data_IF_153039241161
#
_entry.id   IF_153039241161
#
_cell.length_a   1.000
_cell.length_b   1.000
_cell.length_c   1.000
_cell.angle_alpha   90.00
_cell.angle_beta   90.00
_cell.angle_gamma   90.00
#
_symmetry.space_group_name_H-M   'P 1'
#
loop_
_entity.id
_entity.type
_entity.pdbx_description
1 polymer ?
#
# COMPACT_ATOMS: atom_id res chain seq x y z
N UNK A 1 6.29 16.92 10.78
CA UNK A 1 7.69 15.79 11.35
C UNK A 1 8.08 15.01 10.33
N UNK A 2 9.21 15.33 9.29
CA UNK A 2 9.19 14.55 8.37
C UNK A 2 9.48 12.62 9.03
N UNK A 3 9.47 11.67 8.37
CA UNK A 3 9.68 10.10 8.68
C UNK A 3 10.91 10.30 7.88
N UNK A 4 11.67 9.13 9.09
CA UNK A 4 13.26 8.66 8.16
C UNK A 4 12.85 7.93 6.86
N UNK A 5 11.81 7.66 7.26
CA UNK A 5 11.04 6.68 5.63
C UNK A 5 10.74 7.91 4.20
N UNK A 6 10.93 9.25 5.02
CA UNK A 6 10.93 9.84 3.44
C UNK A 6 12.05 10.12 2.74
N UNK A 7 13.15 10.01 2.82
CA UNK A 7 14.20 9.72 2.48
C UNK A 7 14.82 8.54 1.53
N UNK A 8 14.41 7.80 1.88
CA UNK A 8 13.83 6.45 1.79
C UNK A 8 13.02 5.91 0.34
N UNK A 9 12.01 7.05 0.55
CA UNK A 9 10.78 6.52 -0.42
C UNK A 9 10.59 6.28 -1.97
N UNK A 10 11.99 7.48 -2.29
CA UNK A 10 11.97 6.98 -3.83
C UNK A 10 12.99 5.65 -4.31
N UNK A 11 14.08 4.96 -3.45
CA UNK A 11 14.46 3.47 -3.81
C UNK A 11 13.57 2.43 -3.16
N UNK A 12 12.76 2.77 -1.94
CA UNK A 12 12.14 1.73 -1.44
C UNK A 12 11.25 1.30 -2.94
N UNK A 13 10.59 2.37 -3.29
CA UNK A 13 9.83 1.31 -4.54
C UNK A 13 10.39 0.47 -5.56
N UNK A 14 11.59 0.72 -5.75
CA UNK A 14 12.36 0.19 -6.79
C UNK A 14 12.59 -1.44 -5.61
N UNK A 15 13.28 -1.17 -4.66
CA UNK A 15 13.42 -2.52 -3.65
C UNK A 15 12.59 -3.29 -3.27
N UNK A 16 11.28 -3.21 -3.01
CA UNK A 16 10.19 -3.65 -2.99
C UNK A 16 9.87 -4.29 -4.09
N UNK A 17 9.69 -3.90 -5.35
CA UNK A 17 9.13 -4.22 -6.58
C UNK A 17 9.16 -5.43 -6.99
N UNK A 18 9.93 -6.27 -6.67
CA UNK A 18 10.11 -7.92 -6.61
C UNK A 18 9.80 -8.50 -5.66
N UNK A 19 9.07 -7.94 -4.16
CA UNK A 19 8.54 -8.49 -2.85
C UNK A 19 7.11 -8.78 -3.01
N UNK A 20 7.07 -9.61 -4.31
CA UNK A 20 5.44 -9.45 -4.19
C UNK A 20 4.45 -11.21 -4.15
N UNK A 21 5.82 -12.10 -3.20
CA UNK A 21 4.61 -13.38 -2.73
C UNK A 21 3.77 -13.07 -1.75
N UNK A 22 4.06 -12.10 -0.65
CA UNK A 22 3.40 -11.77 0.60
C UNK A 22 2.01 -10.81 -0.29
N UNK A 23 2.06 -9.99 -1.11
CA UNK A 23 0.43 -9.50 -1.82
C UNK A 23 -0.37 -10.46 -2.06
N UNK A 24 -0.10 -11.67 -2.69
CA UNK A 24 -0.93 -13.08 -2.91
C UNK A 24 -1.85 -13.08 -1.21
N UNK A 25 -0.57 -13.50 -0.08
CA UNK A 25 -1.50 -13.72 1.29
C UNK A 25 -2.38 -12.76 1.40
N UNK A 26 -1.90 -11.49 1.74
CA UNK A 26 -3.04 -10.68 1.96
C UNK A 26 -3.97 -10.42 1.34
N UNK A 27 -4.06 -10.24 -0.44
CA UNK A 27 -5.36 -10.19 -0.71
C UNK A 27 -6.22 -11.31 -0.95
N UNK A 28 -5.81 -12.64 -0.13
CA UNK A 28 -6.45 -13.66 0.36
C UNK A 28 -7.17 -13.57 1.86
N UNK A 29 -6.44 -12.60 3.06
CA UNK A 29 -6.58 -12.49 4.01
C UNK A 29 -8.15 -11.32 3.85
N UNK A 30 -7.60 -10.45 2.94
CA UNK A 30 -8.49 -9.57 2.68
C UNK A 30 -10.05 -9.74 2.38
N UNK A 31 -10.01 -10.71 1.38
CA UNK A 31 -11.05 -10.76 0.84
C UNK A 31 -11.89 -12.03 1.69
N UNK A 32 -11.93 -12.32 2.80
CA UNK A 32 -12.15 -13.51 3.75
C UNK A 32 -12.89 -12.21 4.89
N UNK A 33 -12.21 -10.85 4.97
CA UNK A 33 -12.57 -9.79 5.89
C UNK A 33 -14.31 -9.74 5.56
N UNK A 34 -14.38 -9.35 6.33
CA UNK A 34 -15.85 -9.08 6.46
C UNK A 34 -16.43 -7.17 6.64
N UNK A 35 -15.25 -6.05 6.56
CA UNK A 35 -15.53 -4.55 6.33
C UNK A 35 -13.96 -4.35 5.59
N UNK A 36 -13.78 -2.68 5.49
CA UNK A 36 -12.95 -1.85 5.48
C UNK A 36 -11.73 -2.47 6.01
N UNK A 37 -10.58 -2.66 5.09
CA UNK A 37 -9.65 -2.98 5.52
C UNK A 37 -8.54 -2.29 5.83
N UNK A 38 -7.78 -2.14 7.13
CA UNK A 38 -6.95 -1.03 7.57
C UNK A 38 -5.44 -1.52 7.19
N UNK A 39 -4.67 -0.93 6.60
CA UNK A 39 -3.27 -1.55 6.66
C UNK A 39 -2.13 -0.10 7.32
N UNK A 40 -1.50 -0.64 8.33
CA UNK A 40 -0.89 0.54 8.97
C UNK A 40 0.59 0.23 8.31
N UNK A 41 1.41 1.14 8.46
CA UNK A 41 2.49 1.52 7.68
C UNK A 41 2.54 0.93 6.35
N UNK A 42 1.21 1.72 5.33
CA UNK A 42 0.92 1.10 4.03
C UNK A 42 2.14 1.29 3.14
N UNK A 43 3.45 2.42 3.27
CA UNK A 43 4.19 3.13 2.51
C UNK A 43 3.58 3.32 1.71
N UNK A 44 3.85 3.05 0.18
CA UNK A 44 3.53 4.00 -1.18
C UNK A 44 2.52 2.96 -1.61
N UNK A 45 1.92 1.82 -0.92
CA UNK A 45 0.46 0.93 -1.70
C UNK A 45 1.09 -0.08 -2.01
N UNK A 46 2.37 -0.49 -1.61
CA UNK A 46 2.76 -2.03 -2.19
C UNK A 46 1.55 -3.19 -1.92
N UNK A 47 1.13 -3.14 -0.93
CA UNK A 47 0.28 -4.41 -0.67
C UNK A 47 -1.32 -3.57 -1.06
N UNK A 48 -1.28 -2.53 -0.42
CA UNK A 48 -2.74 -2.29 -0.03
C UNK A 48 -3.38 -1.73 -1.12
N UNK A 49 -2.70 -1.39 -2.65
CA UNK A 49 -3.40 -1.27 -4.03
C UNK A 49 -3.63 -2.41 -4.96
N UNK A 50 -2.91 -3.53 -4.27
CA UNK A 50 -3.06 -4.93 -5.18
C UNK A 50 -4.59 -5.34 -4.14
N UNK A 51 -4.40 -5.38 -2.99
CA UNK A 51 -5.88 -5.71 -1.97
C UNK A 51 -6.95 -5.05 -2.65
N UNK A 52 -6.96 -3.94 -2.95
CA UNK A 52 -7.95 -2.31 -3.30
C UNK A 52 -8.12 -3.19 -4.62
N UNK A 53 -7.50 -3.50 -5.71
CA UNK A 53 -8.14 -3.89 -6.43
C UNK A 53 -8.50 -5.03 -7.24
N UNK A 54 -8.27 -6.17 -5.67
CA UNK A 54 -8.33 -7.58 -6.45
C UNK A 54 -9.82 -7.93 -5.36
N UNK A 55 -10.22 -7.10 -4.51
CA UNK A 55 -10.90 -7.14 -3.60
C UNK A 55 -12.56 -6.17 -3.84
N UNK A 56 -11.86 -5.37 -4.57
CA UNK A 56 -13.05 -3.73 -4.48
C UNK A 56 -13.35 -3.63 -3.39
N UNK A 57 -12.62 -3.65 -2.25
CA UNK A 57 -12.99 -2.99 -0.66
C UNK A 57 -12.53 -1.82 -0.37
N UNK A 58 -12.88 -1.15 0.30
CA UNK A 58 -12.02 -0.05 0.96
C UNK A 58 -10.77 -0.36 1.94
N UNK A 59 -9.56 0.45 1.12
CA UNK A 59 -8.83 0.16 1.90
C UNK A 59 -7.96 1.54 2.80
N UNK A 60 -8.22 1.67 3.76
CA UNK A 60 -7.46 2.46 4.72
C UNK A 60 -6.48 2.49 4.84
N UNK A 61 -5.26 3.21 4.45
CA UNK A 61 -3.73 2.90 4.46
C UNK A 61 -2.94 4.65 5.68
N UNK A 62 -2.42 3.75 6.75
CA UNK A 62 -1.76 4.58 7.26
C UNK A 62 -0.41 4.65 7.58
N UNK A 63 0.13 5.51 7.70
CA UNK A 63 1.80 6.28 7.31
C UNK A 63 2.37 7.00 7.95
N UNK A 64 3.40 7.55 8.56
CA UNK A 64 4.06 8.19 8.75
C UNK A 64 5.04 9.39 8.01
N UNK A 65 4.80 8.58 6.95
CA UNK A 65 5.86 9.19 5.74
C UNK A 65 5.27 9.95 4.65
N UNK A 66 4.88 11.03 4.68
CA UNK A 66 4.41 11.90 3.64
C UNK A 66 4.78 11.99 2.06
N UNK A 67 6.10 11.66 2.01
CA UNK A 67 6.72 11.10 0.93
C UNK A 67 6.27 9.53 0.04
N UNK A 68 6.11 8.71 1.46
CA UNK A 68 5.44 7.39 0.94
C UNK A 68 3.59 7.80 0.88
N UNK A 69 3.12 8.25 1.46
CA UNK A 69 1.96 8.72 1.08
C UNK A 69 1.37 9.15 0.05
N UNK A 70 2.16 10.12 -1.00
CA UNK A 70 2.37 10.57 -1.94
C UNK A 70 2.52 10.23 -3.04
N UNK A 71 3.41 8.90 -2.73
CA UNK A 71 3.46 8.04 -4.29
C UNK A 71 2.32 6.87 -3.87
N UNK A 72 1.42 6.44 -2.80
CA UNK A 72 0.34 5.53 -2.76
C UNK A 72 -0.70 6.16 -3.05
N UNK A 73 -0.60 7.82 -3.22
CA UNK A 73 -1.73 8.49 -3.75
C UNK A 73 -1.77 8.24 -5.30
N UNK A 74 -0.47 8.58 -5.77
CA UNK A 74 -0.27 8.55 -7.21
C UNK A 74 -0.59 7.28 -7.93
N UNK A 75 -0.12 6.44 -7.07
CA UNK A 75 -0.20 4.71 -7.46
C UNK A 75 -2.09 4.33 -7.69
N UNK A 76 -2.57 4.65 -6.48
CA UNK A 76 -3.45 4.18 -6.61
C UNK A 76 -4.33 5.16 -7.52
N UNK A 77 -4.18 6.17 -7.77
CA UNK A 77 -5.04 7.03 -9.15
C UNK A 77 -5.23 6.37 -10.47
N UNK A 78 -3.35 6.30 -11.06
CA UNK A 78 -2.80 5.53 -11.98
C UNK A 78 -4.08 3.98 -12.05
N UNK A 79 -4.12 3.27 -10.84
CA UNK A 79 -4.62 1.38 -10.63
C UNK A 79 -6.27 1.88 -10.67
N UNK A 80 -6.32 3.20 -10.59
CA UNK A 80 -8.11 3.12 -10.89
C UNK A 80 -8.93 2.91 -9.54
N UNK A 81 -7.85 3.04 -8.06
CA UNK A 81 -8.41 2.39 -6.60
C UNK A 81 -8.78 4.35 -5.59
#
# INVERSE_FOLDING_TARGET
MASSYDAFAPIYDAWSAHMTADVAFYVSLAREADGPIVELAVGNGRVAIPVAQATGKRVIGIDSSVAMLAQARERAAAAGV
#
